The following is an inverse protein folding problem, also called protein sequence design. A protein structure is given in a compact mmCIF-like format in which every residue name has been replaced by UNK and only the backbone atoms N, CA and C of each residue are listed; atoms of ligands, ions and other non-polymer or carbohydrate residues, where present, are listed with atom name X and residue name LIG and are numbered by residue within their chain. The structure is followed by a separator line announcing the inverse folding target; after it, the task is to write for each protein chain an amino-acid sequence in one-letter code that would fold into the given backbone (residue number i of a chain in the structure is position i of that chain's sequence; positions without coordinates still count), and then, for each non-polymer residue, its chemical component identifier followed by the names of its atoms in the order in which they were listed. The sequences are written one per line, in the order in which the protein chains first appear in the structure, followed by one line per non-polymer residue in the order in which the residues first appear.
data_IF_459462531518
#
_entry.id   IF_459462531518
#
_cell.length_a   1.000
_cell.length_b   1.000
_cell.length_c   1.000
_cell.angle_alpha   90.00
_cell.angle_beta   90.00
_cell.angle_gamma   90.00
#
_symmetry.space_group_name_H-M   'P 1'
#
loop_
_entity.id
_entity.type
_entity.pdbx_description
1 polymer ?
#
# COMPACT_ATOMS: atom_id res chain seq x y z
N UNK A 1 -39.51 62.14 5.50
CA UNK A 1 -37.97 62.07 6.23
C UNK A 1 -37.36 60.66 7.05
N UNK A 2 -36.37 60.64 6.35
CA UNK A 2 -35.79 59.11 6.25
C UNK A 2 -35.29 59.20 7.39
N UNK A 3 -35.59 58.10 8.21
CA UNK A 3 -34.42 57.26 9.88
C UNK A 3 -33.65 56.90 9.41
N UNK A 4 -31.97 57.12 9.13
CA UNK A 4 -31.07 56.16 9.03
C UNK A 4 -30.74 55.95 10.55
N UNK A 5 -30.39 55.01 10.77
CA UNK A 5 -29.90 54.31 12.05
C UNK A 5 -28.32 54.05 11.97
N UNK A 6 -27.65 54.50 12.60
CA UNK A 6 -26.16 54.59 12.18
C UNK A 6 -26.03 53.69 13.76
N UNK A 7 -25.62 52.27 13.52
CA UNK A 7 -25.14 51.37 14.34
C UNK A 7 -23.53 51.32 14.13
N UNK A 8 -22.75 51.81 15.11
CA UNK A 8 -21.46 51.77 15.19
C UNK A 8 -20.66 50.68 15.24
N UNK A 9 -19.98 50.02 15.04
CA UNK A 9 -19.24 49.10 14.77
C UNK A 9 -18.37 49.17 16.39
N UNK A 10 -19.12 47.90 17.30
CA UNK A 10 -18.33 47.66 18.50
C UNK A 10 -18.46 46.15 18.40
N UNK A 11 -16.82 45.55 18.88
CA UNK A 11 -16.68 44.40 19.64
C UNK A 11 -17.17 42.64 18.89
N UNK A 12 -16.48 42.41 18.11
CA UNK A 12 -15.53 40.85 18.41
C UNK A 12 -13.85 40.89 17.96
N UNK A 13 -13.37 41.21 19.02
CA UNK A 13 -11.76 40.57 19.16
C UNK A 13 -12.34 39.25 19.77
N UNK A 14 -11.71 38.17 19.32
CA UNK A 14 -11.46 37.07 19.96
C UNK A 14 -10.88 35.84 19.21
N UNK A 15 -9.85 35.55 19.10
CA UNK A 15 -9.57 34.37 18.57
C UNK A 15 -9.30 34.08 16.75
N UNK A 16 -8.45 34.56 16.11
CA UNK A 16 -7.98 34.36 14.61
C UNK A 16 -6.46 33.67 15.15
N UNK A 17 -6.05 33.17 16.42
CA UNK A 17 -4.73 32.54 16.32
C UNK A 17 -4.66 31.02 15.65
N UNK A 18 -6.30 30.37 15.23
CA UNK A 18 -6.12 29.18 15.72
C UNK A 18 -6.64 28.37 14.12
N UNK A 19 -5.57 29.22 13.33
CA UNK A 19 -5.90 28.15 11.48
C UNK A 19 -4.51 29.08 11.23
N UNK A 20 -3.45 28.98 11.17
CA UNK A 20 -2.42 28.89 10.81
C UNK A 20 -1.47 27.54 11.12
N UNK A 21 -2.12 26.48 10.56
CA UNK A 21 -1.61 25.50 9.89
C UNK A 21 -0.06 25.86 9.01
N UNK A 22 0.78 25.87 9.76
CA UNK A 22 2.28 26.39 8.32
C UNK A 22 1.72 25.42 7.45
N UNK A 23 1.75 25.99 6.03
CA UNK A 23 1.97 25.65 4.67
C UNK A 23 2.77 24.52 4.52
N UNK A 24 3.98 24.14 5.15
CA UNK A 24 4.79 23.21 5.27
C UNK A 24 4.06 22.19 6.54
N UNK A 25 3.25 22.25 7.05
CA UNK A 25 3.12 21.27 7.97
C UNK A 25 1.69 20.74 6.79
N UNK A 26 0.90 21.48 6.53
CA UNK A 26 -0.21 21.07 5.87
C UNK A 26 0.11 20.23 4.45
N UNK A 27 1.49 20.77 3.92
CA UNK A 27 1.71 19.90 2.48
C UNK A 27 2.62 18.72 3.02
N UNK A 28 3.07 19.05 4.18
CA UNK A 28 3.49 17.22 4.97
C UNK A 28 2.41 16.13 5.51
N UNK A 29 1.10 17.05 5.72
CA UNK A 29 0.29 15.91 5.92
C UNK A 29 -0.47 15.30 4.99
N UNK A 30 -0.46 16.50 3.75
CA UNK A 30 -1.04 15.89 2.93
C UNK A 30 -0.28 14.90 1.81
N UNK A 31 0.97 14.95 1.85
CA UNK A 31 1.80 14.50 1.41
C UNK A 31 1.60 12.52 2.43
N UNK A 32 2.05 12.88 3.56
CA UNK A 32 1.77 11.79 3.98
C UNK A 32 0.26 10.79 3.96
N UNK A 33 -0.81 11.79 3.70
CA UNK A 33 -1.83 10.74 3.14
C UNK A 33 -1.70 10.38 1.91
N UNK A 34 -0.92 10.93 0.52
CA UNK A 34 -0.69 11.02 0.06
C UNK A 34 0.05 9.67 -0.51
N UNK A 35 0.99 9.24 0.06
CA UNK A 35 1.99 8.46 0.08
C UNK A 35 1.27 7.37 0.95
N UNK A 36 0.18 7.50 1.82
CA UNK A 36 -0.54 6.44 2.04
C UNK A 36 -1.69 5.20 0.81
N UNK A 37 -2.02 6.37 0.03
CA UNK A 37 -3.13 5.86 -1.03
C UNK A 37 -2.56 5.65 -1.70
N UNK A 38 -1.72 4.53 -1.73
CA UNK A 38 -1.20 3.83 -3.41
C UNK A 38 -2.07 2.46 -3.68
N UNK A 39 -2.30 2.48 -4.47
CA UNK A 39 -3.46 1.27 -5.51
C UNK A 39 -2.50 0.21 -5.67
N UNK A 40 -2.53 -1.07 -5.10
CA UNK A 40 -1.79 -2.05 -5.44
C UNK A 40 -2.01 -2.39 -7.13
N UNK A 41 -0.79 -2.89 -7.45
CA UNK A 41 -1.42 -2.93 -9.22
C UNK A 41 -1.57 -4.58 -9.17
N UNK A 42 -1.29 -5.26 -8.68
CA UNK A 42 -0.95 -6.98 -8.18
C UNK A 42 -1.77 -7.12 -7.37
N UNK A 43 -2.69 -8.55 -7.25
CA UNK A 43 -3.58 -8.63 -6.37
C UNK A 43 -3.41 -10.08 -5.88
N UNK A 44 -3.45 -10.89 -4.26
CA UNK A 44 -3.07 -12.32 -4.25
C UNK A 44 -3.31 -12.77 -5.04
N UNK A 45 -3.05 -13.59 -5.73
CA UNK A 45 -3.26 -15.08 -6.85
C UNK A 45 -2.59 -14.70 -7.97
N UNK A 46 -2.07 -13.27 -7.96
CA UNK A 46 -1.96 -13.41 -9.48
C UNK A 46 -0.58 -13.63 -9.73
N UNK A 47 -0.13 -13.65 -10.72
CA UNK A 47 1.20 -14.32 -11.04
C UNK A 47 2.04 -13.00 -12.04
N UNK A 48 3.53 -13.15 -11.68
CA UNK A 48 4.20 -12.27 -11.81
C UNK A 48 5.77 -12.81 -12.21
N UNK A 49 6.40 -12.04 -12.82
CA UNK A 49 7.42 -12.56 -12.95
C UNK A 49 8.64 -11.10 -12.45
N UNK A 50 9.93 -11.74 -11.82
CA UNK A 50 10.58 -10.49 -11.10
C UNK A 50 11.56 -10.38 -12.45
N UNK A 51 11.56 -8.59 -12.78
CA UNK A 51 12.33 -7.97 -13.93
C UNK A 51 13.09 -8.05 -14.62
N UNK A 52 14.42 -7.81 -13.17
CA UNK A 52 15.70 -8.33 -13.58
C UNK A 52 16.08 -10.15 -12.95
N UNK A 53 15.65 -10.23 -12.10
CA UNK A 53 16.50 -11.75 -11.59
C UNK A 53 15.58 -12.82 -12.33
N UNK A 54 14.02 -12.42 -13.09
CA UNK A 54 13.24 -13.17 -14.39
C UNK A 54 12.67 -14.50 -14.09
N UNK A 55 12.62 -15.11 -12.67
CA UNK A 55 11.88 -16.14 -11.96
C UNK A 55 10.32 -15.77 -11.67
N UNK A 56 9.68 -16.45 -12.14
CA UNK A 56 8.31 -16.56 -12.20
C UNK A 56 7.80 -16.36 -10.63
N UNK A 57 7.02 -16.35 -10.05
CA UNK A 57 6.52 -16.68 -8.71
C UNK A 57 4.68 -15.78 -8.88
N UNK A 58 3.84 -16.36 -7.80
CA UNK A 58 2.63 -15.97 -7.57
C UNK A 58 2.44 -14.90 -6.27
N UNK A 59 1.73 -13.91 -5.65
CA UNK A 59 1.75 -13.00 -4.97
C UNK A 59 0.38 -14.05 -4.14
N UNK A 60 1.12 -13.90 -2.43
CA UNK A 60 0.74 -14.02 -1.49
C UNK A 60 0.16 -12.99 -0.59
N UNK A 61 1.05 -11.90 -0.89
CA UNK A 61 0.33 -11.11 0.39
C UNK A 61 0.43 -9.86 -0.35
N UNK A 62 0.05 -8.84 -0.09
CA UNK A 62 0.59 -7.06 -0.01
C UNK A 62 1.15 -6.48 0.81
N UNK A 63 1.83 -5.85 1.24
CA UNK A 63 1.94 -4.91 2.61
C UNK A 63 2.15 -3.41 1.68
N UNK A 64 1.51 -2.37 2.16
CA UNK A 64 1.55 -1.16 2.03
C UNK A 64 3.09 -0.19 2.70
N UNK A 65 3.64 -0.90 3.29
CA UNK A 65 4.56 -0.69 3.93
C UNK A 65 5.74 -2.19 4.02
N UNK A 66 6.90 -1.75 3.78
CA UNK A 66 8.04 -2.74 4.09
C UNK A 66 7.98 -3.19 5.12
N UNK A 67 7.91 -4.19 5.99
CA UNK A 67 8.56 -4.61 6.86
C UNK A 67 9.42 -5.98 7.23
N UNK A 68 10.68 -5.79 7.36
CA UNK A 68 11.99 -6.39 7.01
C UNK A 68 12.05 -7.71 7.72
N UNK A 69 11.30 -7.45 9.33
CA UNK A 69 11.48 -8.92 9.92
C UNK A 69 10.03 -9.66 9.76
N UNK A 70 9.37 -9.32 8.96
CA UNK A 70 7.63 -9.92 8.99
C UNK A 70 7.08 -9.63 10.14
N UNK A 71 7.64 -8.85 11.57
CA UNK A 71 6.98 -8.22 12.59
C UNK A 71 6.55 -7.14 11.80
N UNK A 72 5.38 -6.21 12.81
CA UNK A 72 5.25 -5.23 12.70
C UNK A 72 6.11 -4.37 13.25
N UNK A 73 6.48 -2.95 13.00
CA UNK A 73 7.90 -2.16 13.24
C UNK A 73 6.78 -1.14 12.77
N UNK A 74 6.76 -0.08 14.21
CA UNK A 74 5.92 0.94 14.07
C UNK A 74 6.98 2.15 13.44
N UNK A 75 8.21 1.94 13.27
CA UNK A 75 9.15 2.90 13.26
C UNK A 75 9.23 3.09 11.39
N UNK A 76 8.78 1.64 10.58
CA UNK A 76 9.37 1.48 9.24
C UNK A 76 8.52 2.63 8.74
N UNK A 77 8.04 3.63 8.40
CA UNK A 77 7.28 4.70 7.77
C UNK A 77 8.36 5.68 7.81
N UNK A 78 9.70 5.58 8.90
CA UNK A 78 10.36 6.74 8.69
C UNK A 78 11.28 6.54 7.58
N UNK A 79 11.27 5.38 7.10
CA UNK A 79 12.77 4.87 5.99
C UNK A 79 11.47 5.05 4.43
N UNK A 80 12.11 5.79 3.14
CA UNK A 80 11.23 6.38 2.62
C UNK A 80 11.20 5.34 1.56
N UNK A 81 12.45 4.43 1.51
CA UNK A 81 11.70 2.96 0.93
C UNK A 81 10.73 1.87 1.09
N UNK A 82 10.27 2.06 2.63
CA UNK A 82 9.12 1.13 2.90
C UNK A 82 7.68 1.66 2.75
N UNK A 83 7.45 2.56 2.36
CA UNK A 83 6.85 3.58 2.21
C UNK A 83 6.22 3.93 0.52
N UNK A 84 7.23 3.81 -0.28
CA UNK A 84 7.26 4.55 -1.46
C UNK A 84 7.04 3.37 -2.46
N UNK A 85 6.26 2.32 -2.58
CA UNK A 85 5.27 1.39 -2.90
C UNK A 85 4.99 0.27 -2.26
N UNK A 86 3.42 -0.27 -2.79
CA UNK A 86 3.14 -1.56 -2.11
C UNK A 86 4.71 -2.30 -2.04
N UNK A 87 4.66 -3.48 -0.99
CA UNK A 87 5.50 -4.28 -1.66
C UNK A 87 4.56 -6.00 -1.58
N UNK A 88 5.44 -7.27 -1.95
CA UNK A 88 4.57 -8.22 -2.26
C UNK A 88 5.66 -9.67 -1.54
N UNK A 89 4.91 -10.37 -0.96
CA UNK A 89 4.92 -11.40 -0.68
C UNK A 89 4.99 -12.39 -1.94
N UNK A 90 5.84 -13.26 -1.95
CA UNK A 90 5.86 -13.91 -3.15
C UNK A 90 6.50 -15.42 -2.79
N UNK A 91 5.39 -16.38 -3.47
CA UNK A 91 6.19 -18.15 -3.56
C UNK A 91 6.86 -18.15 -5.03
N UNK A 92 7.95 -18.46 -5.26
CA UNK A 92 8.89 -18.22 -6.57
C UNK A 92 8.25 -20.16 -7.40
N UNK A 93 8.04 -20.01 -8.66
CA UNK A 93 7.89 -21.15 -9.30
C UNK A 93 9.15 -22.00 -9.55
N UNK A 94 8.92 -23.21 -9.23
CA UNK A 94 10.08 -24.37 -9.28
C UNK A 94 10.72 -24.54 -7.90
N UNK A 95 10.37 -23.43 -7.44
CA UNK A 95 11.09 -23.64 -6.11
C UNK A 95 10.33 -23.61 -4.46
N UNK A 96 11.14 -23.84 -4.00
CA UNK A 96 10.60 -23.63 -2.15
C UNK A 96 10.74 -22.23 -1.81
N UNK A 97 11.41 -21.75 -2.57
CA UNK A 97 11.77 -19.82 -2.13
C UNK A 97 10.57 -19.21 -1.61
N UNK A 98 10.58 -18.43 -0.30
CA UNK A 98 9.80 -17.09 -0.71
C UNK A 98 10.49 -15.57 -0.51
N UNK A 99 9.97 -14.95 -1.32
CA UNK A 99 10.73 -13.54 -1.75
C UNK A 99 9.69 -11.97 -1.24
N UNK A 100 10.02 -11.16 -0.82
CA UNK A 100 9.68 -10.18 -0.65
C UNK A 100 10.73 -8.74 -1.21
N UNK A 101 9.41 -8.62 -2.17
CA UNK A 101 9.51 -7.71 -3.33
C UNK A 101 8.82 -6.58 -3.63
N UNK A 102 9.05 -5.22 -4.20
CA UNK A 102 8.68 -3.95 -4.38
C UNK A 102 8.18 -4.19 -5.61
N UNK A 103 7.05 -3.69 -5.91
CA UNK A 103 5.40 -3.71 -6.96
C UNK A 103 6.66 -3.06 -8.26
N UNK A 104 7.69 -2.12 -8.24
CA UNK A 104 8.57 -1.76 -9.52
C UNK A 104 9.35 -2.68 -10.55
N UNK A 105 9.73 -4.00 -9.58
CA UNK A 105 10.33 -5.02 -9.94
C UNK A 105 9.27 -5.78 -10.67
N UNK A 106 8.18 -5.95 -10.26
CA UNK A 106 7.49 -6.84 -10.82
C UNK A 106 6.59 -5.96 -12.16
N UNK A 107 6.44 -7.67 -13.24
CA UNK A 107 5.37 -7.54 -14.21
C UNK A 107 4.38 -8.77 -13.97
N UNK A 108 3.24 -8.55 -14.98
CA UNK A 108 2.51 -9.12 -15.27
C UNK A 108 3.13 -10.61 -15.79
N UNK A 109 2.67 -11.96 -15.00
CA UNK A 109 3.02 -13.00 -15.96
C UNK A 109 1.25 -13.66 -16.46
N UNK A 110 1.59 -13.18 -18.24
CA UNK A 110 0.53 -13.93 -19.27
C UNK A 110 0.51 -15.61 -19.24
N UNK A 111 1.10 -15.89 -18.49
CA UNK A 111 1.01 -17.22 -19.57
C UNK A 111 0.34 -17.89 -19.65
N UNK A 112 -0.51 -17.94 -18.25
CA UNK A 112 -1.60 -18.53 -17.61
C UNK A 112 -1.20 -20.11 -17.43
N UNK A 113 0.36 -20.17 -17.12
CA UNK A 113 0.50 -21.68 -16.79
C UNK A 113 0.58 -21.20 -14.99
N UNK A 114 0.14 -22.90 -14.49
CA UNK A 114 0.26 -23.22 -13.33
C UNK A 114 1.98 -22.98 -12.45
N UNK A 115 1.82 -22.55 -11.27
CA UNK A 115 2.62 -22.79 -10.44
C UNK A 115 3.31 -23.49 -9.67
N UNK A 116 4.65 -23.92 -9.65
CA UNK A 116 5.04 -25.26 -8.91
C UNK A 116 5.61 -24.70 -7.72
N UNK A 117 5.39 -24.65 -6.86
CA UNK A 117 5.66 -24.00 -5.32
C UNK A 117 5.08 -25.09 -4.10
N UNK A 118 6.08 -25.73 -3.27
CA UNK A 118 5.60 -26.89 -2.36
C UNK A 118 4.37 -26.31 -1.23
N UNK A 119 4.50 -24.77 -0.63
CA UNK A 119 4.14 -24.16 -0.05
C UNK A 119 2.55 -23.39 -0.35
N UNK A 120 2.10 -23.50 -1.48
CA UNK A 120 1.08 -22.63 -2.33
C UNK A 120 0.11 -22.98 -1.49
N UNK A 121 -0.76 -24.07 -1.25
CA UNK A 121 -1.70 -24.73 -0.51
C UNK A 121 -1.98 -24.30 0.71
N UNK A 122 -0.62 -23.75 1.46
CA UNK A 122 -0.41 -22.99 2.93
C UNK A 122 -1.32 -21.85 2.45
N UNK A 123 -1.02 -20.86 1.69
CA UNK A 123 -1.26 -19.29 1.45
C UNK A 123 -2.86 -19.43 0.58
N UNK A 124 -2.63 -20.33 -0.63
CA UNK A 124 -4.02 -20.27 -1.52
C UNK A 124 -4.70 -21.66 -2.43
N UNK A 125 -5.86 -21.14 -2.33
CA UNK A 125 -6.95 -22.02 -2.99
C UNK A 125 -6.93 -22.07 -4.59
N UNK A 126 -6.27 -22.86 -5.03
CA UNK A 126 -6.73 -23.34 -6.81
C UNK A 126 -8.18 -23.77 -7.06
N UNK A 127 -8.52 -22.84 -8.21
CA UNK A 127 -10.13 -23.29 -8.67
C UNK A 127 -10.02 -23.20 -9.91
N UNK A 128 -9.38 -24.23 -11.13
CA UNK A 128 -9.75 -23.92 -12.53
C UNK A 128 -8.76 -23.10 -13.15
N UNK A 129 -8.02 -22.87 -12.38
CA UNK A 129 -6.48 -22.11 -12.91
C UNK A 129 -6.85 -20.84 -12.16
N UNK A 130 -7.37 -20.52 -11.24
CA UNK A 130 -7.11 -19.00 -10.31
C UNK A 130 -6.98 -19.08 -9.04
N UNK A 131 -5.91 -18.60 -8.56
CA UNK A 131 -5.52 -18.66 -7.24
C UNK A 131 -6.53 -18.22 -6.52
N UNK A 132 -7.15 -17.58 -5.00
CA UNK A 132 -7.45 -16.75 -4.19
C UNK A 132 -6.70 -17.48 -2.91
N UNK A 133 -7.19 -16.62 -2.08
CA UNK A 133 -6.23 -16.77 -0.29
C UNK A 133 -7.07 -17.99 0.25
N UNK A 134 -6.33 -19.09 0.66
CA UNK A 134 -7.52 -20.03 1.33
C UNK A 134 -7.77 -19.44 2.75
N UNK A 135 -9.20 -19.05 2.41
CA UNK A 135 -9.79 -18.49 3.55
C UNK A 135 -9.37 -19.74 5.03
N UNK A 136 -9.44 -19.10 6.00
CA UNK A 136 -8.97 -19.83 7.56
C UNK A 136 -10.73 -20.66 7.78
N UNK A 137 -10.51 -21.82 7.04
CA UNK A 137 -12.03 -22.78 7.78
C UNK A 137 -12.29 -22.58 8.94
N UNK A 138 -12.76 -21.37 9.66
CA UNK A 138 -12.69 -21.10 11.51
C UNK A 138 -13.34 -22.57 12.13
#
# INVERSE_FOLDING_TARGET
MNYEVVLTASTVSHNLQAYFISTDILFKMLNKEARMNKIARFNIGDLVIHRHSRYRAIVVDVDPLFQASGRYNPQAHKREFATRNPWYRLLVDDSSQITYVEECMLIADTSQMPINNPNIGFYLKENGGHYSNASPSH
#
